data_IF_108471524842
#
_entry.id   IF_108471524842
#
_cell.length_a   1.000
_cell.length_b   1.000
_cell.length_c   1.000
_cell.angle_alpha   90.00
_cell.angle_beta   90.00
_cell.angle_gamma   90.00
#
_symmetry.space_group_name_H-M   'P 1'
#
loop_
_entity.id
_entity.type
_entity.pdbx_description
1 polymer ?
#
# COMPACT_ATOMS: atom_id res chain seq x y z
N UNK A 1 -18.24 1.01 -13.86
CA UNK A 1 -18.71 0.25 -12.27
C UNK A 1 -17.83 0.02 -11.90
N UNK A 2 -17.64 0.01 -10.58
CA UNK A 2 -16.61 -0.29 -9.59
C UNK A 2 -17.28 -1.52 -8.57
N UNK A 3 -16.52 -2.78 -8.85
CA UNK A 3 -16.79 -4.10 -8.42
C UNK A 3 -16.87 -3.78 -6.85
N UNK A 4 -17.66 -4.58 -6.18
CA UNK A 4 -16.72 -4.82 -4.54
C UNK A 4 -15.86 -5.68 -4.89
N UNK A 5 -14.42 -5.36 -4.39
CA UNK A 5 -13.40 -6.08 -4.17
C UNK A 5 -12.99 -5.95 -2.81
N UNK A 6 -13.04 -7.19 -2.20
CA UNK A 6 -12.37 -7.04 -0.59
C UNK A 6 -10.90 -7.03 -0.65
N UNK A 7 -10.70 -6.08 0.25
CA UNK A 7 -9.01 -5.18 0.27
C UNK A 7 -8.99 -5.58 1.64
N UNK A 8 -8.21 -6.10 2.03
CA UNK A 8 -7.77 -6.42 3.95
C UNK A 8 -5.74 -6.18 3.81
N UNK A 9 -5.86 -5.24 4.92
CA UNK A 9 -4.73 -4.70 5.55
C UNK A 9 -3.41 -5.85 5.89
N UNK A 10 -2.64 -5.96 5.13
CA UNK A 10 -1.83 -7.06 5.63
C UNK A 10 -0.33 -6.83 6.43
N UNK A 11 0.41 -6.52 7.31
CA UNK A 11 1.56 -6.36 7.87
C UNK A 11 2.80 -7.10 6.87
N UNK A 12 3.89 -5.95 7.10
CA UNK A 12 5.08 -6.13 6.08
C UNK A 12 5.90 -5.37 6.78
N UNK A 13 7.38 -4.97 6.93
CA UNK A 13 8.08 -4.73 7.13
C UNK A 13 9.50 -5.03 6.45
N UNK A 14 10.54 -4.27 5.94
CA UNK A 14 11.67 -4.11 5.38
C UNK A 14 11.59 -4.51 3.98
N UNK A 15 10.97 -3.95 3.31
CA UNK A 15 10.67 -3.45 1.75
C UNK A 15 9.99 -4.92 1.56
N UNK A 16 9.09 -6.02 2.38
CA UNK A 16 8.61 -6.80 1.66
C UNK A 16 7.38 -6.67 1.36
N UNK A 17 6.75 -6.81 0.08
CA UNK A 17 5.48 -6.17 -0.77
C UNK A 17 4.77 -7.92 -0.45
N UNK A 18 3.40 -7.80 -0.20
CA UNK A 18 2.80 -8.71 0.22
C UNK A 18 2.10 -9.12 -1.16
N UNK A 19 1.88 -10.12 -1.45
CA UNK A 19 1.10 -10.74 -3.10
C UNK A 19 -0.23 -10.22 -3.05
N UNK A 20 -0.23 -9.52 -4.44
CA UNK A 20 -1.96 -8.89 -4.61
C UNK A 20 -1.44 -7.47 -3.97
N UNK A 21 -1.04 -6.56 -3.52
CA UNK A 21 -0.72 -5.34 -2.75
C UNK A 21 -1.23 -4.40 -4.26
N UNK A 22 -1.36 -4.01 -3.85
CA UNK A 22 -2.46 -2.44 -4.92
C UNK A 22 -1.27 -1.49 -4.99
N UNK A 23 -1.27 -1.47 -6.25
CA UNK A 23 -0.04 -0.26 -7.00
C UNK A 23 -0.43 1.18 -6.26
N UNK A 24 -0.30 1.89 -6.06
CA UNK A 24 -0.83 3.08 -6.13
C UNK A 24 0.20 4.08 -6.67
N UNK A 25 0.92 3.48 -7.60
CA UNK A 25 1.61 4.62 -8.67
C UNK A 25 3.06 4.42 -8.87
N UNK A 26 3.90 5.08 -9.89
CA UNK A 26 5.39 5.22 -9.56
C UNK A 26 6.38 6.62 -9.52
N UNK A 27 7.47 5.86 -9.43
CA UNK A 27 8.04 6.93 -9.53
C UNK A 27 8.34 7.60 -10.70
N UNK A 28 9.48 8.44 -11.00
CA UNK A 28 10.06 8.89 -11.84
C UNK A 28 10.76 7.96 -12.51
N UNK A 29 11.43 7.27 -12.22
CA UNK A 29 12.06 6.32 -12.93
C UNK A 29 11.57 4.83 -13.13
N UNK A 30 10.17 4.28 -12.90
CA UNK A 30 9.10 3.70 -13.32
C UNK A 30 9.00 2.59 -11.61
N UNK A 31 9.88 2.78 -10.86
CA UNK A 31 10.05 1.84 -9.72
C UNK A 31 7.92 2.28 -9.41
N UNK A 32 7.83 0.92 -8.79
CA UNK A 32 6.02 0.57 -8.21
C UNK A 32 6.16 0.61 -7.05
N UNK A 33 5.33 1.98 -6.75
CA UNK A 33 5.10 2.17 -5.11
C UNK A 33 3.44 1.59 -4.83
N UNK A 34 3.79 0.74 -3.81
CA UNK A 34 2.02 0.04 -2.78
C UNK A 34 1.77 0.80 -2.32
N UNK A 35 0.31 1.10 -2.17
CA UNK A 35 -0.73 1.29 -1.12
C UNK A 35 -0.12 1.00 0.44
N UNK A 36 0.22 1.63 1.26
CA UNK A 36 0.64 1.03 2.50
C UNK A 36 -0.03 2.28 3.67
N UNK A 37 0.06 1.71 4.99
CA UNK A 37 -0.59 2.28 5.99
C UNK A 37 -0.36 2.11 7.22
N UNK A 38 0.64 3.04 8.36
CA UNK A 38 1.17 2.94 9.31
C UNK A 38 0.50 3.54 10.47
N UNK A 39 1.03 4.00 11.93
CA UNK A 39 1.15 4.86 12.58
C UNK A 39 1.89 5.56 12.88
N UNK A 40 1.37 7.00 12.75
CA UNK A 40 2.38 7.62 12.81
C UNK A 40 1.63 8.66 13.93
N UNK A 41 2.38 9.07 15.11
CA UNK A 41 2.15 9.65 16.14
C UNK A 41 0.73 9.43 16.38
N UNK A 42 0.44 8.45 16.50
CA UNK A 42 -0.48 8.02 17.33
C UNK A 42 -1.64 7.39 16.21
N UNK A 43 -1.68 8.35 14.90
CA UNK A 43 -2.97 8.03 14.09
C UNK A 43 -2.50 7.12 13.26
N UNK A 44 -2.66 6.24 12.36
CA UNK A 44 -3.31 5.51 10.93
C UNK A 44 -3.21 6.05 9.94
N UNK A 45 -2.11 6.04 9.25
CA UNK A 45 -1.82 7.39 8.07
C UNK A 45 -1.42 6.35 6.81
N UNK A 46 -2.04 6.51 5.94
CA UNK A 46 -2.17 5.95 4.21
C UNK A 46 -1.20 6.71 3.41
N UNK A 47 -0.38 5.74 3.21
CA UNK A 47 1.00 6.64 2.33
C UNK A 47 0.82 5.76 1.28
N UNK A 48 2.06 5.65 0.13
CA UNK A 48 2.68 5.03 -0.96
C UNK A 48 4.45 5.14 -0.98
#
# INVERSE_FOLDING_TARGET
VLMPADFHWVHARNGQVPHGAVEGGRTSNGEVLYVGRANHNGTPTVGK
#
